data_IF_185999804368
#
_entry.id   IF_185999804368
#
_cell.length_a   1.000
_cell.length_b   1.000
_cell.length_c   1.000
_cell.angle_alpha   90.00
_cell.angle_beta   90.00
_cell.angle_gamma   90.00
#
_symmetry.space_group_name_H-M   'P 1'
#
loop_
_entity.id
_entity.type
_entity.pdbx_description
1 polymer ?
#
# COMPACT_ATOMS: atom_id res chain seq x y z
N UNK A 1 -9.14 -2.89 -7.00
CA UNK A 1 -9.11 -1.98 -6.62
C UNK A 1 -8.43 -1.75 -4.54
N UNK A 2 -7.73 -1.11 -4.19
CA UNK A 2 -7.37 -1.63 -2.98
C UNK A 2 -7.19 0.08 -2.41
N UNK A 3 -8.55 0.00 -0.92
CA UNK A 3 -8.88 0.96 -0.14
C UNK A 3 -9.01 0.84 0.73
N UNK A 4 -9.16 2.27 1.54
CA UNK A 4 -9.04 2.30 2.51
C UNK A 4 -10.01 1.50 3.33
N UNK A 5 -9.90 0.87 4.81
CA UNK A 5 -10.93 -0.13 5.32
C UNK A 5 -12.71 0.73 5.61
N UNK A 6 -12.36 2.26 5.42
CA UNK A 6 -13.68 3.01 5.66
C UNK A 6 -14.73 3.14 4.48
N UNK A 7 -13.69 2.63 3.34
CA UNK A 7 -14.50 2.66 2.13
C UNK A 7 -15.77 1.46 1.52
N UNK A 8 -16.98 1.23 1.95
CA UNK A 8 -17.42 0.72 1.75
C UNK A 8 -18.99 1.07 0.73
N UNK A 9 -19.32 -0.15 -0.11
CA UNK A 9 -20.03 -0.23 -0.87
C UNK A 9 -21.46 -0.27 -0.80
N UNK A 10 -21.76 -1.16 0.33
CA UNK A 10 -22.56 -1.41 1.51
C UNK A 10 -22.13 -0.92 2.92
N UNK A 11 -23.53 -0.58 3.50
CA UNK A 11 -22.98 -0.95 4.71
C UNK A 11 -24.82 -1.00 5.60
N UNK A 12 -24.66 -2.26 6.75
CA UNK A 12 -26.03 -2.30 7.48
C UNK A 12 -26.40 -0.80 8.70
N UNK A 13 -27.35 -0.23 8.54
CA UNK A 13 -27.69 0.33 9.84
C UNK A 13 -27.79 0.31 10.80
N UNK A 14 -27.95 0.58 12.10
CA UNK A 14 -28.25 0.35 13.47
C UNK A 14 -29.88 -0.40 13.69
N UNK A 15 -30.22 -0.39 12.61
CA UNK A 15 -31.37 -1.66 12.46
C UNK A 15 -31.35 -2.74 11.64
N UNK A 16 -29.92 -3.06 11.68
CA UNK A 16 -29.78 -4.24 10.53
C UNK A 16 -29.74 -3.84 8.84
N UNK A 17 -30.49 -2.89 8.42
CA UNK A 17 -31.18 -2.46 6.73
C UNK A 17 -29.47 -2.39 6.23
N UNK A 18 -29.44 -2.86 4.84
CA UNK A 18 -28.44 -2.67 3.93
C UNK A 18 -28.77 -1.49 3.43
N UNK A 19 -28.13 -0.61 3.35
CA UNK A 19 -28.20 0.96 2.80
C UNK A 19 -26.48 1.06 2.06
N UNK A 20 -26.85 1.60 0.92
CA UNK A 20 -25.76 2.21 -0.14
C UNK A 20 -24.87 3.23 0.85
N UNK A 21 -23.32 3.01 0.98
CA UNK A 21 -22.84 4.10 0.91
C UNK A 21 -22.92 5.27 0.59
N UNK A 22 -22.24 6.38 0.79
CA UNK A 22 -22.84 7.70 0.47
C UNK A 22 -22.09 8.11 -0.54
N UNK A 23 -20.84 6.94 -1.19
CA UNK A 23 -20.36 6.84 -2.46
C UNK A 23 -21.22 6.86 -3.32
N UNK A 24 -22.03 6.41 -3.68
CA UNK A 24 -24.00 5.76 -4.35
C UNK A 24 -24.03 6.89 -5.32
N UNK A 25 -24.10 6.67 -6.31
CA UNK A 25 -24.48 7.77 -7.71
C UNK A 25 -25.58 6.65 -8.08
N UNK A 26 -25.20 6.28 -9.29
CA UNK A 26 -26.19 5.35 -10.17
C UNK A 26 -25.75 4.82 -11.02
N UNK A 27 -26.44 3.23 -11.29
CA UNK A 27 -26.12 2.40 -12.44
C UNK A 27 -24.75 1.32 -11.47
N UNK A 28 -25.08 1.41 -10.25
CA UNK A 28 -23.39 0.30 -9.26
C UNK A 28 -22.22 1.48 -9.94
N UNK A 29 -22.05 2.71 -10.10
CA UNK A 29 -21.11 4.01 -10.21
C UNK A 29 -20.66 4.34 -8.59
N UNK A 30 -19.63 4.29 -8.24
CA UNK A 30 -19.64 5.06 -6.56
C UNK A 30 -18.20 5.93 -7.05
N UNK A 31 -18.54 6.57 -6.04
CA UNK A 31 -17.50 7.87 -6.09
C UNK A 31 -16.68 7.39 -4.74
N UNK A 32 -15.34 7.57 -5.12
CA UNK A 32 -14.32 7.65 -4.20
C UNK A 32 -13.78 9.08 -3.88
N UNK A 33 -13.65 9.10 -3.02
CA UNK A 33 -12.18 10.17 -2.67
C UNK A 33 -10.84 9.73 -3.12
N UNK A 34 -9.60 10.36 -3.69
CA UNK A 34 -8.82 10.48 -4.12
C UNK A 34 -7.89 9.76 -2.78
N UNK A 35 -8.21 10.42 -1.55
CA UNK A 35 -7.11 9.51 -0.12
C UNK A 35 -8.33 8.50 0.20
N UNK A 36 -8.85 7.84 -0.45
CA UNK A 36 -10.30 6.90 0.00
C UNK A 36 -9.45 5.89 -0.52
N UNK A 37 -8.11 5.37 -1.70
CA UNK A 37 -7.79 4.51 -2.43
C UNK A 37 -5.98 4.76 -2.18
N UNK A 38 -5.46 3.73 -2.07
CA UNK A 38 -3.99 3.24 -2.66
C UNK A 38 -3.69 2.92 -3.69
N UNK A 39 -4.38 1.95 -4.59
CA UNK A 39 -4.14 1.19 -5.50
C UNK A 39 -5.30 0.91 -6.34
N UNK A 40 -4.66 0.91 -7.64
CA UNK A 40 -6.34 0.52 -8.44
C UNK A 40 -5.15 -0.70 -9.98
N UNK A 41 -6.09 -2.06 -10.22
CA UNK A 41 -5.61 -2.93 -10.90
C UNK A 41 -6.16 -2.28 -12.19
N UNK A 42 -5.50 -1.66 -13.30
CA UNK A 42 -5.84 -1.72 -14.82
C UNK A 42 -4.57 -2.78 -15.57
N UNK A 43 -5.36 -3.27 -16.41
CA UNK A 43 -4.96 -4.25 -17.24
C UNK A 43 -3.91 -5.28 -16.65
N UNK A 44 -4.68 -5.92 -15.82
CA UNK A 44 -4.21 -6.51 -14.64
C UNK A 44 -2.36 -6.69 -13.78
N UNK A 45 -2.02 -4.97 -13.94
CA UNK A 45 -1.24 -4.04 -13.49
C UNK A 45 -1.41 -3.26 -12.05
N UNK A 46 -0.96 -3.17 -11.24
CA UNK A 46 -1.55 -2.51 -10.03
C UNK A 46 -0.52 -1.24 -10.43
N UNK A 47 -0.96 -0.44 -10.07
CA UNK A 47 -1.39 1.47 -10.06
C UNK A 47 -0.93 1.74 -8.87
N UNK A 48 0.07 2.45 -8.19
CA UNK A 48 -0.36 3.10 -7.28
C UNK A 48 -1.25 4.75 -7.33
N UNK A 49 -2.00 4.87 -6.16
CA UNK A 49 -2.14 6.27 -6.27
C UNK A 49 -1.89 7.76 -5.73
N UNK A 50 -1.25 8.68 -6.26
CA UNK A 50 -0.83 10.00 -5.55
C UNK A 50 0.82 9.39 -4.79
N UNK A 51 1.18 9.66 -3.46
CA UNK A 51 2.06 9.43 -3.11
C UNK A 51 2.46 8.30 -1.93
N UNK A 52 1.20 6.98 -2.14
CA UNK A 52 1.58 6.42 -1.89
C UNK A 52 2.31 5.00 -2.67
N UNK A 53 3.37 4.57 -1.80
CA UNK A 53 4.46 3.08 -2.71
C UNK A 53 4.37 2.20 -1.70
N UNK A 54 4.28 1.10 -2.07
CA UNK A 54 4.42 -0.45 -1.59
C UNK A 54 5.61 -1.17 -1.85
N UNK A 55 6.04 -1.25 -0.41
CA UNK A 55 7.15 -2.04 -0.19
C UNK A 55 7.13 -3.37 0.44
N UNK A 56 7.73 -4.19 -0.12
CA UNK A 56 7.98 -5.45 -0.15
C UNK A 56 8.82 -5.65 0.95
N UNK A 57 8.73 -6.49 2.61
CA UNK A 57 9.71 -7.00 2.96
C UNK A 57 10.58 -7.70 2.86
N UNK A 58 12.05 -7.70 2.98
CA UNK A 58 12.67 -8.72 2.71
C UNK A 58 13.11 -9.29 4.05
N UNK A 59 13.00 -10.96 3.57
CA UNK A 59 13.54 -12.15 5.00
C UNK A 59 15.31 -12.17 5.75
N UNK A 60 14.98 -12.20 7.24
CA UNK A 60 16.16 -11.40 7.56
C UNK A 60 17.83 -12.14 6.87
N UNK A 61 18.43 -10.89 6.79
CA UNK A 61 19.56 -11.16 6.39
C UNK A 61 20.78 -11.72 7.41
N UNK A 62 21.32 -12.37 6.62
CA UNK A 62 22.81 -13.02 7.62
C UNK A 62 23.34 -12.01 8.65
N UNK A 63 23.36 -11.73 9.35
CA UNK A 63 24.77 -10.83 10.22
C UNK A 63 25.08 -11.20 11.63
N UNK A 64 26.38 -10.72 11.83
CA UNK A 64 26.93 -10.90 12.95
C UNK A 64 25.70 -11.17 14.37
N UNK A 65 25.05 -10.54 14.33
CA UNK A 65 24.49 -9.94 15.29
C UNK A 65 23.36 -11.31 15.07
N UNK A 66 22.57 -11.87 16.26
CA UNK A 66 21.44 -12.38 16.23
C UNK A 66 20.32 -11.53 16.39
N UNK A 67 19.26 -11.51 15.21
CA UNK A 67 18.52 -11.04 14.99
C UNK A 67 17.14 -11.85 15.24
N UNK A 68 16.43 -11.57 16.29
CA UNK A 68 15.10 -12.55 16.68
C UNK A 68 13.78 -12.46 16.15
N UNK A 69 14.20 -11.55 14.83
CA UNK A 69 12.91 -11.08 13.98
C UNK A 69 13.26 -11.47 12.79
N UNK A 70 12.02 -12.22 11.96
CA UNK A 70 11.70 -12.78 10.89
C UNK A 70 12.11 -12.71 9.50
N UNK A 71 11.98 -10.92 10.04
CA UNK A 71 11.74 -9.79 8.27
C UNK A 71 13.15 -9.24 8.94
N UNK A 72 13.93 -8.22 8.02
CA UNK A 72 14.70 -7.28 8.19
C UNK A 72 14.24 -5.89 8.82
N UNK A 73 14.36 -5.45 9.37
CA UNK A 73 13.81 -4.40 10.07
C UNK A 73 14.23 -2.85 9.40
N UNK A 74 13.23 -2.03 9.28
CA UNK A 74 13.47 -1.54 7.96
C UNK A 74 13.86 -1.06 6.79
N UNK A 75 14.04 -2.36 6.10
CA UNK A 75 14.67 -2.80 4.67
C UNK A 75 13.49 -3.19 3.79
N UNK A 76 13.42 -2.74 2.49
CA UNK A 76 12.04 -3.34 1.64
C UNK A 76 12.67 -3.60 0.26
N UNK A 77 11.82 -4.12 -0.41
CA UNK A 77 11.78 -4.03 -2.12
C UNK A 77 10.78 -3.27 -2.05
N UNK A 78 10.98 -2.14 -3.33
CA UNK A 78 10.21 -1.55 -4.15
C UNK A 78 9.29 -2.34 -5.24
N UNK A 79 8.48 -2.76 -4.64
CA UNK A 79 7.32 -3.46 -5.63
C UNK A 79 6.39 -2.80 -6.46
N UNK A 80 5.45 -1.53 -5.50
CA UNK A 80 5.20 -0.47 -6.73
C UNK A 80 5.20 0.91 -6.19
N UNK A 81 5.31 1.49 -7.31
CA UNK A 81 6.58 3.02 -7.09
C UNK A 81 5.37 3.86 -8.03
N UNK A 82 5.27 5.03 -7.18
CA UNK A 82 4.71 6.41 -7.66
C UNK A 82 5.44 6.70 -8.62
N UNK A 83 4.72 8.10 -9.63
CA UNK A 83 5.76 9.00 -10.29
C UNK A 83 6.16 9.54 -9.73
N UNK A 84 6.51 10.25 -8.60
CA UNK A 84 7.70 10.80 -8.00
C UNK A 84 8.96 10.09 -7.58
N UNK A 85 9.13 8.96 -7.22
CA UNK A 85 9.89 8.05 -6.78
C UNK A 85 10.27 7.50 -8.20
N UNK A 86 9.85 7.47 -9.18
CA UNK A 86 10.32 7.22 -10.43
C UNK A 86 11.08 8.45 -11.35
N UNK A 87 10.29 9.40 -10.95
CA UNK A 87 11.56 10.63 -11.44
C UNK A 87 12.82 11.09 -10.38
N UNK A 88 12.46 10.68 -9.28
CA UNK A 88 13.81 10.21 -8.68
C UNK A 88 14.73 9.43 -8.89
N UNK A 89 14.68 8.53 -9.60
CA UNK A 89 15.67 7.89 -10.84
C UNK A 89 15.21 6.12 -9.77
N UNK A 90 14.30 6.11 -8.78
CA UNK A 90 13.79 4.67 -8.32
C UNK A 90 13.08 3.46 -9.58
N UNK A 91 13.18 2.58 -9.33
CA UNK A 91 13.07 1.34 -10.59
C UNK A 91 12.43 0.10 -9.12
N UNK A 92 11.40 -0.14 -10.04
CA UNK A 92 11.06 -1.76 -9.19
C UNK A 92 12.02 -2.70 -9.26
N UNK A 93 11.92 -3.18 -7.63
CA UNK A 93 12.42 -3.89 -6.91
C UNK A 93 13.98 -3.54 -6.34
N UNK A 94 13.93 -2.41 -6.10
CA UNK A 94 15.37 -1.36 -6.00
C UNK A 94 14.98 -1.89 -3.99
N UNK A 95 16.03 -1.63 -3.75
CA UNK A 95 15.87 -1.80 -2.22
C UNK A 95 16.18 -0.50 -1.42
N UNK A 96 15.43 -0.70 -0.32
CA UNK A 96 15.26 0.98 0.31
C UNK A 96 14.78 1.07 1.26
N UNK A 97 15.42 1.80 2.35
CA UNK A 97 15.49 1.88 3.68
C UNK A 97 14.66 2.84 4.54
N UNK A 98 13.30 2.79 5.18
CA UNK A 98 12.41 3.77 5.59
C UNK A 98 12.27 3.58 6.90
N UNK A 99 11.96 4.94 7.43
CA UNK A 99 11.61 4.86 8.38
C UNK A 99 10.49 4.09 9.30
N UNK A 100 10.99 3.89 10.95
CA UNK A 100 10.53 3.09 11.81
C UNK A 100 8.65 3.81 11.64
N UNK A 101 7.78 2.91 12.25
CA UNK A 101 6.93 3.08 12.54
C UNK A 101 5.58 3.95 11.67
N UNK A 102 6.33 4.06 10.19
CA UNK A 102 5.44 4.33 9.14
C UNK A 102 4.54 3.44 7.97
N UNK A 103 5.15 1.72 8.12
CA UNK A 103 4.69 0.93 7.53
C UNK A 103 3.09 0.60 7.97
N UNK A 104 2.40 0.04 7.02
CA UNK A 104 1.24 -0.17 7.15
C UNK A 104 0.96 -1.70 6.65
N UNK A 105 0.57 -3.13 7.24
CA UNK A 105 0.58 -4.40 6.29
C UNK A 105 -0.94 -4.39 5.18
N UNK A 106 -0.45 -4.46 4.35
CA UNK A 106 -1.72 -4.83 3.24
C UNK A 106 -1.35 -6.42 2.85
N UNK A 107 -2.39 -7.22 2.48
CA UNK A 107 -2.30 -8.21 1.88
C UNK A 107 -2.76 -8.45 -0.09
N UNK A 108 -2.05 -8.34 -0.48
CA UNK A 108 -1.91 -8.07 -2.06
C UNK A 108 -1.92 -9.22 -2.89
N UNK A 109 -2.23 -10.04 -3.71
CA UNK A 109 -2.19 -11.32 -4.47
C UNK A 109 -1.72 -12.04 -3.41
N UNK A 110 -1.56 -12.50 -2.83
CA UNK A 110 -1.35 -12.77 -1.43
C UNK A 110 0.04 -12.93 -0.79
N UNK A 111 0.66 -11.31 -1.13
CA UNK A 111 2.07 -11.27 -1.16
C UNK A 111 1.53 -10.41 0.44
N UNK A 112 2.57 -10.50 1.19
CA UNK A 112 2.62 -9.04 2.40
C UNK A 112 3.29 -7.65 1.43
N UNK A 113 2.59 -6.55 1.91
CA UNK A 113 3.10 -5.89 1.71
C UNK A 113 2.74 -4.39 2.51
N UNK A 114 3.84 -3.60 2.16
CA UNK A 114 4.02 -2.27 3.57
C UNK A 114 3.35 -1.19 2.58
N UNK A 115 2.46 -0.81 2.93
CA UNK A 115 2.11 0.58 2.33
C UNK A 115 2.83 1.89 3.28
N UNK A 116 3.29 2.72 2.51
CA UNK A 116 3.85 4.11 2.79
C UNK A 116 4.26 4.97 2.11
N UNK A 117 4.39 6.35 2.63
CA UNK A 117 4.21 7.20 1.79
C UNK A 117 5.71 7.57 0.93
N UNK A 118 6.02 7.89 -0.25
CA UNK A 118 6.80 8.51 -0.90
C UNK A 118 8.52 9.11 0.37
N UNK A 119 7.54 10.17 0.84
CA UNK A 119 8.74 11.09 1.74
C UNK A 119 9.17 9.90 2.98
N UNK A 120 8.79 9.10 3.35
CA UNK A 120 9.50 8.05 4.07
C UNK A 120 10.14 7.11 3.95
N UNK A 121 10.27 7.05 2.44
CA UNK A 121 11.84 6.49 1.71
C UNK A 121 12.91 6.68 2.48
N UNK A 122 14.17 6.76 3.08
CA UNK A 122 15.19 7.77 3.87
C UNK A 122 16.05 7.38 2.56
N UNK A 123 16.86 5.69 2.59
CA UNK A 123 17.71 5.59 1.43
C UNK A 123 17.31 4.37 0.26
N UNK A 124 17.65 4.69 -0.59
CA UNK A 124 18.06 3.69 -1.72
C UNK A 124 19.47 3.06 -1.96
N UNK A 125 19.17 1.96 -1.74
CA UNK A 125 20.74 0.89 -1.83
C UNK A 125 20.99 0.48 -3.21
#
# INVERSE_FOLDING_TARGET
>A
LLVHHNVFKHYNDMKGRQKSSKSYFQDNLFFIENDQFFMYKQNNKWFCHDRYCFIKPIEKQESYLAKNYKEEPLVGTLKYLNNYLSNKGLKKNDKVIFKPESEYEFEVDGEKLYRMYDHQITVAL
#
